data_IF_638711215858
#
_entry.id   IF_638711215858
#
_cell.length_a   1.000
_cell.length_b   1.000
_cell.length_c   1.000
_cell.angle_alpha   90.00
_cell.angle_beta   90.00
_cell.angle_gamma   90.00
#
_symmetry.space_group_name_H-M   'P 1'
#
loop_
_entity.id
_entity.type
_entity.pdbx_description
1 polymer ?
#
# COMPACT_ATOMS: atom_id res chain seq x y z
N UNK A 1 -5.93 5.32 -14.24
CA UNK A 1 -6.43 4.37 -12.93
C UNK A 1 -6.69 5.43 -11.72
N UNK A 2 -7.62 5.46 -11.29
CA UNK A 2 -7.97 6.62 -10.19
C UNK A 2 -8.05 5.89 -8.47
N UNK A 3 -7.93 4.51 -8.33
CA UNK A 3 -7.59 4.07 -7.09
C UNK A 3 -6.40 3.25 -6.91
N UNK A 4 -5.97 2.62 -8.30
CA UNK A 4 -4.05 2.38 -8.27
C UNK A 4 -3.23 3.46 -8.16
N UNK A 5 -3.98 4.49 -9.07
CA UNK A 5 -2.74 5.36 -8.53
C UNK A 5 -2.55 6.15 -6.78
N UNK A 6 -3.82 6.25 -6.09
CA UNK A 6 -4.08 6.56 -5.09
C UNK A 6 -3.08 5.81 -3.94
N UNK A 7 -3.15 4.77 -3.99
CA UNK A 7 -2.89 3.65 -3.48
C UNK A 7 -1.12 3.65 -3.95
N UNK A 8 -0.46 3.92 -4.83
CA UNK A 8 0.85 4.01 -5.02
C UNK A 8 1.68 5.31 -4.75
N UNK A 9 0.52 6.60 -4.84
CA UNK A 9 0.93 7.85 -4.27
C UNK A 9 1.29 7.81 -2.62
N UNK A 10 -0.01 7.19 -1.71
CA UNK A 10 0.19 6.46 -0.67
C UNK A 10 1.83 5.62 -0.73
N UNK A 11 1.93 4.60 -1.16
CA UNK A 11 3.30 3.96 -1.06
C UNK A 11 4.84 4.67 -1.45
N UNK A 12 4.52 5.26 -2.52
CA UNK A 12 5.50 6.73 -2.44
C UNK A 12 5.87 7.33 -1.16
N UNK A 13 4.54 8.15 -0.72
CA UNK A 13 4.83 8.90 0.47
C UNK A 13 5.45 7.89 1.68
N UNK A 14 5.37 6.67 1.30
CA UNK A 14 5.93 6.05 2.92
C UNK A 14 7.30 5.62 2.57
N UNK A 15 7.23 5.09 1.14
CA UNK A 15 8.83 4.84 0.73
C UNK A 15 9.81 6.10 0.86
N UNK A 16 9.62 7.43 0.67
CA UNK A 16 10.51 8.47 0.29
C UNK A 16 10.32 9.09 2.02
N UNK A 17 10.07 8.25 2.71
CA UNK A 17 10.03 8.87 4.29
C UNK A 17 9.49 10.54 4.46
N UNK A 18 8.28 10.80 3.79
CA UNK A 18 7.25 11.61 4.03
C UNK A 18 6.81 11.53 4.61
N UNK A 19 6.19 10.71 5.58
CA UNK A 19 5.58 10.21 6.53
C UNK A 19 5.74 10.50 7.86
N UNK A 20 5.13 11.51 8.65
CA UNK A 20 5.27 11.57 9.59
C UNK A 20 4.76 10.92 10.52
N UNK A 21 4.26 9.73 10.50
CA UNK A 21 3.33 8.80 11.54
C UNK A 21 3.20 8.01 10.65
N UNK A 22 4.34 6.91 10.90
CA UNK A 22 4.01 5.47 10.32
C UNK A 22 2.96 4.25 11.07
N UNK A 23 2.07 4.74 12.30
CA UNK A 23 1.30 4.12 12.81
C UNK A 23 -0.21 4.64 11.72
N UNK A 24 -0.38 5.85 11.88
CA UNK A 24 -0.85 6.32 10.96
C UNK A 24 -1.72 5.98 9.59
N UNK A 25 0.04 5.66 9.05
CA UNK A 25 -0.22 5.21 7.43
C UNK A 25 -0.57 3.73 7.52
N UNK A 26 -0.22 3.11 8.17
CA UNK A 26 -0.47 1.58 8.72
C UNK A 26 -2.30 1.43 8.73
N UNK A 27 -2.83 2.00 9.54
CA UNK A 27 -4.33 2.37 9.86
C UNK A 27 -4.64 2.16 8.51
N UNK A 28 -4.55 3.34 7.90
CA UNK A 28 -5.42 3.93 6.50
C UNK A 28 -4.72 3.00 5.71
N UNK A 29 -3.70 2.64 5.25
CA UNK A 29 -3.39 1.78 3.66
C UNK A 29 -4.17 0.64 4.29
N UNK A 30 -4.03 0.12 5.72
CA UNK A 30 -4.58 -1.32 5.63
C UNK A 30 -6.63 -1.42 5.67
N UNK A 31 -7.26 -0.46 5.83
CA UNK A 31 -8.14 -0.41 6.12
C UNK A 31 -8.92 -0.38 4.13
N UNK A 32 -7.64 -0.07 3.16
CA UNK A 32 -8.31 -0.29 1.63
C UNK A 32 -7.83 -1.14 1.14
N UNK A 33 -7.93 -2.16 1.96
CA UNK A 33 -8.05 -4.20 1.38
C UNK A 33 -9.42 -4.67 2.13
N UNK A 34 -10.45 -3.89 2.42
CA UNK A 34 -11.66 -4.22 3.13
C UNK A 34 -12.54 -3.49 4.17
N UNK A 35 -11.77 -2.55 4.93
CA UNK A 35 -12.52 -2.46 6.07
C UNK A 35 -13.18 -0.92 5.38
N UNK A 36 -12.64 -0.14 4.24
CA UNK A 36 -13.54 0.18 3.39
C UNK A 36 -14.20 -0.50 1.71
N UNK A 37 -14.99 -1.27 1.87
CA UNK A 37 -15.57 -1.89 1.35
C UNK A 37 -15.38 -1.49 -0.20
N UNK A 38 -16.27 0.26 -0.81
CA UNK A 38 -16.33 0.34 -1.58
C UNK A 38 -15.10 1.08 -2.20
N UNK A 39 -14.64 1.30 -1.41
CA UNK A 39 -12.89 1.39 -2.06
C UNK A 39 -12.01 -0.06 -2.58
N UNK A 40 -12.55 -0.38 -1.75
CA UNK A 40 -11.30 -2.19 -2.15
C UNK A 40 -12.21 -3.02 -3.08
N UNK A 41 -13.46 -3.09 -3.53
CA UNK A 41 -14.01 -3.23 -4.94
C UNK A 41 -13.83 -2.27 -6.02
N UNK A 42 -14.21 -1.43 -5.91
CA UNK A 42 -13.36 -0.30 -6.80
C UNK A 42 -11.85 -0.39 -7.14
N UNK A 43 -10.92 -0.64 -6.47
CA UNK A 43 -9.83 -1.17 -6.77
C UNK A 43 -10.00 -2.26 -7.69
N UNK A 44 -10.15 -3.53 -6.85
CA UNK A 44 -9.95 -4.70 -7.48
C UNK A 44 -10.53 -4.80 -9.09
N UNK A 45 -12.10 -4.38 -8.91
CA UNK A 45 -12.46 -4.32 -10.53
C UNK A 45 -11.86 -2.91 -11.41
N UNK A 46 -10.79 -2.49 -10.83
CA UNK A 46 -9.73 -1.00 -11.96
C UNK A 46 -8.86 -2.18 -11.88
N UNK A 47 -7.98 -2.83 -11.15
CA UNK A 47 -6.80 -3.54 -11.27
C UNK A 47 -6.87 -4.62 -10.30
N UNK A 48 -7.20 -5.59 -10.53
CA UNK A 48 -6.94 -7.02 -9.76
C UNK A 48 -5.47 -6.89 -9.48
N UNK A 49 -4.66 -6.99 -10.47
CA UNK A 49 -3.18 -7.61 -10.36
C UNK A 49 -2.80 -7.14 -9.70
N UNK A 50 -3.04 -5.71 -9.35
CA UNK A 50 -2.34 -4.82 -8.64
C UNK A 50 -3.02 -4.80 -6.48
N UNK A 51 -4.02 -5.21 -6.98
CA UNK A 51 -5.38 -5.43 -5.88
C UNK A 51 -4.71 -6.84 -4.74
N UNK A 52 -4.24 -8.05 -5.77
CA UNK A 52 -4.30 -8.96 -5.07
C UNK A 52 -2.10 -9.07 -4.82
N UNK A 53 -1.70 -7.72 -5.63
CA UNK A 53 -0.27 -8.49 -5.17
C UNK A 53 -0.14 -7.53 -4.05
N UNK A 54 -0.81 -6.80 -3.47
CA UNK A 54 -0.83 -5.84 -2.56
C UNK A 54 -1.86 -6.66 -1.07
N UNK A 55 -2.82 -7.10 -1.25
CA UNK A 55 -3.76 -7.59 -0.40
C UNK A 55 -2.77 -9.39 0.04
N UNK A 56 -1.72 -8.32 0.67
CA UNK A 56 -0.61 -9.97 0.64
C UNK A 56 -0.43 -10.49 2.09
N UNK A 57 -0.43 -11.50 2.88
CA UNK A 57 -0.51 -11.83 4.22
C UNK A 57 0.61 -11.19 4.47
N UNK A 58 1.78 -11.43 4.27
CA UNK A 58 3.40 -10.58 4.72
C UNK A 58 2.96 -9.27 5.17
N UNK A 59 2.88 -8.32 3.87
CA UNK A 59 2.36 -7.10 3.98
C UNK A 59 1.06 -6.64 5.43
N UNK A 60 -0.14 -7.67 5.89
CA UNK A 60 -0.71 -7.51 6.11
C UNK A 60 -0.39 -7.37 8.00
N UNK A 61 0.36 -8.18 7.83
CA UNK A 61 1.23 -8.51 9.45
C UNK A 61 2.25 -7.49 9.77
N UNK A 62 3.01 -7.12 8.83
CA UNK A 62 3.76 -6.22 9.08
C UNK A 62 3.25 -5.03 9.40
N UNK A 63 2.15 -4.50 8.86
CA UNK A 63 1.67 -2.98 9.14
C UNK A 63 1.00 -3.21 10.22
N UNK A 64 0.34 -4.44 10.59
CA UNK A 64 -0.36 -4.44 12.01
C UNK A 64 0.72 -4.70 13.06
N UNK A 65 1.79 -5.18 13.35
CA UNK A 65 3.04 -5.47 14.35
C UNK A 65 4.00 -4.87 14.17
N UNK A 66 4.64 -4.21 13.10
CA UNK A 66 6.09 -3.61 13.05
C UNK A 66 5.87 -2.49 14.08
N UNK A 67 7.22 -2.70 14.42
CA UNK A 67 7.56 -1.20 15.43
C UNK A 67 7.64 0.07 14.75
N UNK A 68 6.06 1.10 14.67
CA UNK A 68 6.25 2.86 14.20
C UNK A 68 7.82 3.01 14.02
N UNK A 69 8.46 2.97 15.22
CA UNK A 69 9.62 4.06 15.38
C UNK A 69 10.85 3.18 14.70
N UNK A 70 10.81 2.33 14.15
CA UNK A 70 11.64 2.07 12.90
C UNK A 70 11.50 2.08 11.45
N UNK A 71 12.19 3.61 11.42
CA UNK A 71 11.50 4.01 10.20
C UNK A 71 11.89 3.65 9.12
N UNK A 72 13.32 3.27 9.40
CA UNK A 72 13.95 2.74 7.93
C UNK A 72 14.15 1.41 7.32
N UNK A 73 13.54 0.10 8.63
CA UNK A 73 13.13 -0.99 8.45
C UNK A 73 11.67 -0.82 7.78
N UNK A 74 10.80 0.21 8.08
CA UNK A 74 9.36 0.19 7.21
C UNK A 74 9.64 0.64 5.85
N UNK A 75 10.31 1.61 5.69
CA UNK A 75 10.72 1.56 4.15
C UNK A 75 11.67 0.94 3.43
N UNK A 76 12.14 0.04 4.18
CA UNK A 76 12.96 -1.28 3.40
C UNK A 76 12.00 -2.18 2.83
N UNK A 77 10.92 -2.97 3.93
CA UNK A 77 10.34 -3.69 3.81
C UNK A 77 9.25 -3.21 2.81
N UNK A 78 9.10 -1.60 2.73
CA UNK A 78 7.92 -1.11 1.47
C UNK A 78 8.51 -0.85 0.18
N UNK A 79 9.60 -0.83 0.06
CA UNK A 79 10.00 -0.27 -1.16
C UNK A 79 9.90 -1.84 -2.23
N UNK A 80 10.10 -2.58 -2.06
CA UNK A 80 9.91 -3.57 -3.36
C UNK A 80 8.40 -3.95 -3.50
N UNK A 81 7.45 -3.57 -2.77
CA UNK A 81 5.77 -3.73 -3.13
C UNK A 81 5.38 -2.60 -3.73
N UNK A 82 5.94 -0.93 -3.17
CA UNK A 82 6.06 0.12 -4.00
C UNK A 82 6.35 -0.19 -5.42
N UNK A 83 7.73 -0.53 -5.61
CA UNK A 83 8.23 -0.95 -7.18
C UNK A 83 7.56 -1.78 -8.01
N UNK A 84 6.84 -3.13 -7.07
CA UNK A 84 5.96 -3.79 -8.37
C UNK A 84 4.65 -2.97 -8.14
N UNK A 85 3.82 -2.30 -7.24
CA UNK A 85 2.77 -1.25 -7.17
C UNK A 85 3.20 -0.03 -8.54
N UNK A 86 4.44 -0.05 -8.90
CA UNK A 86 5.07 1.25 -10.10
C UNK A 86 4.46 0.99 -11.51
N UNK A 87 4.72 -0.73 -11.16
CA UNK A 87 5.13 -1.62 -12.48
C UNK A 87 3.37 -1.91 -13.13
N UNK A 88 2.95 -2.68 -11.86
CA UNK A 88 1.07 -2.46 -12.27
C UNK A 88 0.61 -0.95 -12.60
N UNK A 89 0.66 -0.39 -12.37
CA UNK A 89 -0.21 0.88 -12.70
C UNK A 89 -0.04 1.07 -13.89
N UNK A 90 1.04 0.85 -14.49
CA UNK A 90 1.63 1.46 -15.87
C UNK A 90 1.39 0.42 -17.08
N UNK A 91 1.06 -0.89 -16.40
CA UNK A 91 0.70 -1.93 -17.20
C UNK A 91 -1.08 -1.78 -17.72
N UNK A 92 -1.34 -1.19 -16.83
CA UNK A 92 -2.70 -1.14 -16.73
C UNK A 92 -3.72 0.46 -17.37
N UNK A 93 -2.99 0.93 -17.60
CA UNK A 93 -2.90 2.33 -18.48
C UNK A 93 -3.34 2.19 -19.96
#
# INVERSE_FOLDING_TARGET
MKYSQQVLDMLNQAVSGQIDNFWDFSFKFNALFGEDEEFAEAWDNENPEMFDALNDFELMMFLEEHDPSDKQGFINFLTPYYENAKQLVKLSA
#
